data_IF_705401691368
#
_entry.id   IF_705401691368
#
_cell.length_a   1.000
_cell.length_b   1.000
_cell.length_c   1.000
_cell.angle_alpha   90.00
_cell.angle_beta   90.00
_cell.angle_gamma   90.00
#
_symmetry.space_group_name_H-M   'P 1'
#
loop_
_entity.id
_entity.type
_entity.pdbx_description
1 polymer ?
#
# COMPACT_ATOMS: atom_id res chain seq x y z
N UNK A 1 -5.12 9.26 -17.81
CA UNK A 1 -4.80 8.18 -18.68
C UNK A 1 -4.61 6.84 -18.56
N UNK A 2 -3.18 6.23 -17.73
CA UNK A 2 -2.92 5.36 -17.20
C UNK A 2 -4.51 4.47 -16.00
N UNK A 3 -5.88 5.17 -16.06
CA UNK A 3 -7.04 4.71 -15.45
C UNK A 3 -7.72 3.98 -16.25
N UNK A 4 -7.51 4.27 -17.64
CA UNK A 4 -8.39 3.82 -19.08
C UNK A 4 -7.14 3.06 -19.90
N UNK A 5 -6.55 2.86 -19.89
CA UNK A 5 -4.90 3.06 -20.89
C UNK A 5 -4.88 1.76 -20.84
N UNK A 6 -4.49 1.28 -18.88
CA UNK A 6 -4.14 0.11 -18.48
C UNK A 6 -5.50 -0.65 -18.73
N UNK A 7 -6.11 -1.50 -19.56
CA UNK A 7 -6.97 -2.53 -19.33
C UNK A 7 -7.54 -3.17 -18.06
N UNK A 8 -8.54 -3.87 -17.57
CA UNK A 8 -9.50 -4.41 -16.48
C UNK A 8 -8.05 -5.38 -16.29
N UNK A 9 -8.23 -5.56 -15.24
CA UNK A 9 -7.10 -6.49 -14.31
C UNK A 9 -5.61 -6.72 -14.94
N UNK A 10 -5.29 -5.79 -15.88
CA UNK A 10 -3.81 -5.82 -16.70
C UNK A 10 -2.91 -5.17 -15.61
N UNK A 11 -3.09 -4.16 -14.26
CA UNK A 11 -2.32 -3.92 -13.84
C UNK A 11 -1.79 -4.69 -12.45
N UNK A 12 -0.83 -4.84 -12.39
CA UNK A 12 -0.11 -5.87 -10.85
C UNK A 12 -0.85 -5.62 -9.87
N UNK A 13 -1.57 -7.10 -10.09
CA UNK A 13 -2.09 -8.03 -8.44
C UNK A 13 -3.60 -7.43 -8.32
N UNK A 14 -4.10 -6.71 -9.18
CA UNK A 14 -5.26 -6.10 -9.07
C UNK A 14 -6.63 -6.88 -8.72
N UNK A 15 -6.30 -7.77 -9.21
CA UNK A 15 -7.85 -8.90 -8.86
C UNK A 15 -7.89 -9.30 -7.49
N UNK A 16 -7.10 -9.39 -6.32
CA UNK A 16 -6.88 -10.29 -5.55
C UNK A 16 -7.30 -8.97 -4.36
N UNK A 17 -6.07 -7.63 -4.27
CA UNK A 17 -6.65 -6.87 -4.06
C UNK A 17 -7.89 -5.96 -3.91
N UNK A 18 -8.77 -6.19 -5.38
CA UNK A 18 -10.10 -5.72 -5.54
C UNK A 18 -11.16 -6.89 -4.77
N UNK A 19 -10.76 -8.39 -4.85
CA UNK A 19 -11.92 -9.07 -3.99
C UNK A 19 -11.73 -8.52 -2.14
N UNK A 20 -10.51 -8.02 -2.02
CA UNK A 20 -10.88 -7.69 -0.62
C UNK A 20 -11.58 -6.39 -0.56
N UNK A 21 -11.42 -5.48 -1.10
CA UNK A 21 -12.31 -4.44 -0.86
C UNK A 21 -13.78 -4.95 -1.31
N UNK A 22 -13.93 -5.59 -2.25
CA UNK A 22 -15.35 -6.29 -2.45
C UNK A 22 -16.15 -7.13 -1.28
N UNK A 23 -15.39 -7.59 -0.97
CA UNK A 23 -15.38 -8.65 0.57
C UNK A 23 -15.75 -7.32 1.78
N UNK A 24 -15.00 -6.31 1.86
CA UNK A 24 -15.45 -5.85 2.91
C UNK A 24 -16.75 -4.68 2.34
N UNK A 25 -17.34 -4.47 1.45
CA UNK A 25 -17.80 -3.56 0.86
C UNK A 25 -19.23 -4.54 1.06
N UNK A 26 -19.31 -6.11 0.95
CA UNK A 26 -20.44 -6.89 1.09
C UNK A 26 -21.16 -7.83 2.21
N UNK A 27 -20.22 -7.69 2.97
CA UNK A 27 -19.96 -8.68 4.22
C UNK A 27 -19.92 -7.61 5.27
N UNK A 28 -19.21 -6.24 5.08
CA UNK A 28 -19.02 -5.48 6.40
C UNK A 28 -18.17 -6.29 7.65
N UNK A 29 -17.43 -6.77 7.16
CA UNK A 29 -16.37 -7.31 8.06
C UNK A 29 -14.88 -7.89 7.58
N UNK A 30 -14.09 -7.83 8.12
CA UNK A 30 -12.58 -8.26 8.21
C UNK A 30 -12.40 -9.58 7.28
N UNK A 31 -11.87 -9.89 6.22
CA UNK A 31 -11.65 -11.49 5.55
C UNK A 31 -10.96 -12.00 6.56
N UNK A 32 -11.07 -12.90 7.04
CA UNK A 32 -9.92 -14.09 7.33
C UNK A 32 -9.37 -14.78 6.01
N UNK A 33 -8.23 -15.33 5.92
CA UNK A 33 -7.30 -16.73 5.21
C UNK A 33 -8.24 -17.16 4.19
N UNK A 34 -9.35 -17.82 5.17
CA UNK A 34 -10.48 -18.81 4.52
C UNK A 34 -11.50 -18.39 4.15
N UNK A 35 -12.11 -16.67 4.03
CA UNK A 35 -13.08 -16.66 2.74
C UNK A 35 -13.12 -16.44 1.77
N UNK A 36 -11.88 -16.62 0.89
CA UNK A 36 -12.11 -16.57 -0.60
C UNK A 36 -12.95 -17.26 -0.60
N UNK A 37 -13.76 -16.77 -1.66
CA UNK A 37 -15.13 -16.31 -2.19
C UNK A 37 -14.88 -17.05 -4.00
N UNK A 38 -15.11 -18.10 -3.93
CA UNK A 38 -15.52 -18.96 -5.65
C UNK A 38 -16.41 -17.99 -6.25
N UNK A 39 -17.40 -17.32 -6.10
CA UNK A 39 -18.66 -17.15 -6.93
C UNK A 39 -17.83 -14.87 -7.13
N UNK A 40 -16.81 -14.64 -6.48
CA UNK A 40 -16.38 -13.36 -7.01
C UNK A 40 -15.06 -14.25 -7.66
N UNK A 41 -14.45 -14.58 -7.41
CA UNK A 41 -13.64 -15.15 -8.12
C UNK A 41 -13.89 -15.88 -9.84
N UNK A 42 -15.12 -16.11 -10.19
CA UNK A 42 -15.85 -16.31 -10.81
C UNK A 42 -16.41 -15.17 -12.05
N UNK A 43 -16.84 -13.64 -11.04
CA UNK A 43 -17.29 -12.67 -11.60
C UNK A 43 -15.90 -12.16 -12.14
N UNK A 44 -15.26 -11.71 -11.36
CA UNK A 44 -13.35 -11.33 -11.97
C UNK A 44 -13.02 -12.33 -12.99
N UNK A 45 -13.01 -13.33 -12.81
CA UNK A 45 -12.34 -13.96 -14.18
C UNK A 45 -13.22 -14.13 -15.52
N UNK A 46 -14.58 -13.77 -15.19
CA UNK A 46 -15.33 -13.54 -16.41
C UNK A 46 -15.38 -12.33 -17.38
N UNK A 47 -15.01 -11.25 -16.18
CA UNK A 47 -14.43 -10.00 -16.38
C UNK A 47 -13.07 -9.79 -17.11
N UNK A 48 -12.30 -10.87 -16.56
CA UNK A 48 -10.76 -11.29 -17.71
C UNK A 48 -10.70 -11.70 -18.83
N UNK A 49 -11.89 -12.36 -18.67
CA UNK A 49 -11.79 -13.27 -20.03
C UNK A 49 -12.56 -12.47 -21.08
N UNK A 50 -13.46 -11.17 -20.31
CA UNK A 50 -14.13 -10.45 -21.51
C UNK A 50 -13.18 -9.25 -22.23
N UNK A 51 -12.08 -8.54 -21.24
CA UNK A 51 -10.95 -8.04 -21.40
C UNK A 51 -9.60 -8.74 -21.86
N UNK A 52 -9.82 -9.70 -22.48
CA UNK A 52 -8.63 -10.58 -23.31
C UNK A 52 -7.46 -10.67 -22.47
N UNK A 53 -7.48 -10.79 -21.02
CA UNK A 53 -6.54 -11.27 -20.01
C UNK A 53 -5.87 -12.29 -20.88
N UNK A 54 -6.95 -13.24 -20.93
CA UNK A 54 -6.14 -14.91 -21.38
C UNK A 54 -5.78 -15.21 -22.64
N UNK A 55 -5.61 -13.74 -23.05
CA UNK A 55 -5.23 -14.13 -24.99
C UNK A 55 -4.49 -15.17 -25.25
N UNK A 56 -3.31 -15.02 -24.38
CA UNK A 56 -1.77 -15.43 -24.59
C UNK A 56 -1.71 -16.36 -23.26
N UNK A 57 -2.38 -17.05 -22.75
CA UNK A 57 -2.64 -17.86 -21.26
C UNK A 57 -3.49 -18.82 -21.15
N UNK A 58 -3.70 -20.01 -20.54
CA UNK A 58 -4.74 -20.94 -20.62
C UNK A 58 -6.15 -20.18 -19.62
N UNK A 59 -6.92 -20.05 -20.78
CA UNK A 59 -8.61 -19.67 -20.25
C UNK A 59 -8.74 -20.82 -19.43
N UNK A 60 -9.51 -20.29 -18.41
CA UNK A 60 -10.04 -21.05 -17.19
C UNK A 60 -11.41 -21.49 -17.62
N UNK A 61 -12.14 -22.59 -17.08
CA UNK A 61 -13.06 -22.77 -17.27
C UNK A 61 -14.28 -22.57 -15.88
N UNK A 62 -14.84 -21.46 -16.26
CA UNK A 62 -15.61 -20.94 -15.53
C UNK A 62 -16.88 -21.49 -14.22
N UNK A 63 -17.26 -23.04 -15.68
CA UNK A 63 -18.23 -23.75 -14.96
C UNK A 63 -17.95 -25.07 -14.21
N UNK A 64 -16.81 -25.20 -13.77
CA UNK A 64 -16.11 -26.61 -13.57
C UNK A 64 -15.32 -26.09 -12.08
N UNK A 65 -14.43 -24.96 -12.44
CA UNK A 65 -13.27 -24.64 -11.34
C UNK A 65 -13.40 -23.27 -10.85
N UNK A 66 -12.97 -23.32 -9.78
CA UNK A 66 -12.74 -21.77 -9.20
C UNK A 66 -11.45 -21.35 -9.83
N UNK A 67 -11.54 -20.16 -10.50
CA UNK A 67 -10.45 -19.89 -11.25
C UNK A 67 -9.53 -18.92 -10.17
N UNK A 68 -8.29 -19.39 -10.66
CA UNK A 68 -7.54 -18.83 -9.96
C UNK A 68 -6.79 -17.46 -10.19
N UNK A 69 -7.10 -16.13 -9.85
CA UNK A 69 -7.10 -14.92 -9.77
C UNK A 69 -6.03 -14.33 -9.17
N UNK A 70 -4.89 -14.66 -8.50
CA UNK A 70 -3.82 -14.41 -7.97
C UNK A 70 -3.26 -15.00 -6.31
N UNK A 71 -2.35 -14.21 -6.18
CA UNK A 71 -2.00 -14.45 -4.44
C UNK A 71 -3.16 -13.71 -3.84
N UNK A 72 -3.29 -15.05 -2.68
CA UNK A 72 -4.93 -14.01 -1.50
C UNK A 72 -4.24 -12.88 -0.88
N UNK A 73 -4.63 -11.83 -0.95
CA UNK A 73 -4.07 -10.38 0.00
C UNK A 73 -5.46 -9.98 1.04
N UNK A 74 -5.94 -11.01 1.44
CA UNK A 74 -7.18 -11.35 2.66
C UNK A 74 -6.42 -11.00 3.65
N UNK A 75 -5.03 -11.35 4.02
CA UNK A 75 -4.42 -11.09 5.32
C UNK A 75 -3.32 -9.91 5.31
N UNK A 76 -4.17 -9.36 4.67
CA UNK A 76 -2.87 -7.82 4.33
C UNK A 76 -3.85 -6.77 5.55
N UNK A 77 -3.31 -6.09 6.13
CA UNK A 77 -4.10 -5.00 6.83
C UNK A 77 -5.11 -3.80 6.07
N UNK A 78 -6.26 -3.82 6.75
CA UNK A 78 -7.51 -3.10 5.83
C UNK A 78 -7.34 -1.65 5.85
N UNK A 79 -6.74 -1.06 6.08
CA UNK A 79 -6.90 0.32 6.21
C UNK A 79 -6.87 0.69 4.68
N UNK A 80 -6.29 0.60 3.93
CA UNK A 80 -6.30 0.94 2.02
C UNK A 80 -7.59 0.34 1.70
N UNK A 81 -8.32 -0.72 1.92
CA UNK A 81 -9.09 -1.49 1.16
C UNK A 81 -10.50 -1.00 1.45
N UNK A 82 -10.49 -0.41 2.99
CA UNK A 82 -12.09 0.17 3.53
C UNK A 82 -11.98 1.51 3.10
N UNK A 83 -11.04 2.44 2.72
CA UNK A 83 -11.22 3.54 1.58
C UNK A 83 -11.50 2.82 -0.39
N UNK A 84 -11.59 2.09 -0.11
CA UNK A 84 -11.89 1.15 -1.87
C UNK A 84 -13.01 0.47 -1.56
N UNK A 85 -13.62 0.43 -0.30
CA UNK A 85 -14.89 -0.35 -0.07
C UNK A 85 -16.35 0.74 0.00
N UNK A 86 -15.88 2.14 0.01
CA UNK A 86 -16.90 2.64 0.07
C UNK A 86 -17.71 3.10 -0.84
N UNK A 87 -17.51 3.53 -2.02
CA UNK A 87 -17.82 3.66 -3.38
C UNK A 87 -18.15 2.07 -4.27
N UNK A 88 -17.56 1.18 -3.82
CA UNK A 88 -18.20 -0.42 -3.36
C UNK A 88 -19.18 -0.84 -3.17
N UNK A 89 -19.27 0.00 -2.01
CA UNK A 89 -20.67 -0.28 -1.13
C UNK A 89 -22.09 0.51 -1.62
N UNK A 90 -22.05 1.56 -2.56
CA UNK A 90 -22.69 1.85 -3.62
C UNK A 90 -22.88 1.57 -4.52
N UNK A 91 -22.14 0.92 -5.48
CA UNK A 91 -21.79 -0.17 -6.47
C UNK A 91 -21.96 -1.85 -6.68
N UNK A 92 -22.26 -2.71 -5.24
CA UNK A 92 -23.11 -3.81 -5.26
C UNK A 92 -23.28 -4.22 -6.36
N UNK A 93 -24.16 -3.72 -6.84
CA UNK A 93 -25.55 -4.32 -8.10
C UNK A 93 -24.66 -3.53 -9.63
N UNK A 94 -23.62 -3.07 -9.75
CA UNK A 94 -23.39 -2.62 -10.75
C UNK A 94 -21.92 -4.00 -11.42
N UNK A 95 -21.82 -3.76 -12.63
CA UNK A 95 -20.48 -4.66 -13.41
C UNK A 95 -19.21 -4.45 -12.84
N UNK A 96 -18.48 -5.96 -12.56
CA UNK A 96 -17.44 -5.38 -11.54
C UNK A 96 -16.94 -4.44 -12.37
N UNK A 97 -16.33 -4.60 -13.67
CA UNK A 97 -15.93 -4.15 -14.11
C UNK A 97 -15.89 -2.18 -14.13
N UNK A 98 -17.11 -1.69 -13.63
CA UNK A 98 -17.69 -0.78 -13.16
C UNK A 98 -16.97 -0.53 -12.00
N UNK A 99 -17.02 -1.25 -10.84
CA UNK A 99 -16.97 -1.31 -10.08
C UNK A 99 -14.95 -1.06 -9.34
N UNK A 100 -14.36 -2.26 -10.72
CA UNK A 100 -12.75 -2.19 -10.21
C UNK A 100 -12.79 -0.56 -10.92
N UNK A 101 -13.19 0.15 -12.07
CA UNK A 101 -13.31 1.65 -12.03
C UNK A 101 -13.55 2.32 -10.77
N UNK A 102 -14.24 2.28 -10.48
CA UNK A 102 -14.82 3.06 -9.19
C UNK A 102 -13.18 2.49 -7.88
N UNK A 103 -13.10 1.44 -8.41
CA UNK A 103 -11.63 1.59 -6.97
C UNK A 103 -10.46 2.34 -7.74
N UNK A 104 -10.45 2.24 -8.77
CA UNK A 104 -8.75 2.92 -9.56
C UNK A 104 -9.26 4.32 -9.10
N UNK A 105 -10.83 4.50 -9.25
CA UNK A 105 -10.48 6.47 -8.91
C UNK A 105 -10.45 6.49 -7.32
N UNK A 106 -10.37 5.88 -6.58
CA UNK A 106 -9.74 5.89 -4.79
C UNK A 106 -8.18 6.23 -5.14
N UNK A 107 -7.89 4.76 -5.93
CA UNK A 107 -6.23 4.72 -5.95
C UNK A 107 -5.99 6.65 -6.25
N UNK A 108 -6.70 6.53 -7.33
CA UNK A 108 -6.29 7.86 -8.34
C UNK A 108 -6.34 9.30 -7.37
N UNK A 109 -7.55 9.32 -6.42
CA UNK A 109 -7.45 10.59 -5.20
C UNK A 109 -6.61 10.25 -4.67
N UNK A 110 -6.04 9.34 -3.79
CA UNK A 110 -4.83 8.73 -3.35
C UNK A 110 -3.94 9.27 -3.78
N UNK A 111 -3.65 9.13 -4.82
CA UNK A 111 -2.36 9.68 -5.71
C UNK A 111 -1.96 10.62 -5.90
N UNK A 112 -3.50 11.57 -6.07
CA UNK A 112 -3.53 13.33 -6.23
C UNK A 112 -2.71 13.85 -4.79
N UNK A 113 -3.49 12.74 -3.44
CA UNK A 113 -2.95 13.62 -2.52
C UNK A 113 -1.30 13.25 -1.77
N UNK A 114 -0.98 11.95 -2.64
CA UNK A 114 0.68 11.58 -2.52
C UNK A 114 1.32 13.13 -3.10
N UNK A 115 0.95 13.39 -4.53
CA UNK A 115 1.26 14.51 -5.19
C UNK A 115 1.48 15.90 -4.45
N UNK A 116 0.33 16.13 -3.67
CA UNK A 116 0.12 17.54 -3.07
C UNK A 116 1.10 17.26 -1.37
N UNK A 117 1.14 15.90 -0.76
CA UNK A 117 2.33 15.69 0.30
C UNK A 117 3.68 15.91 -0.37
N UNK A 118 4.27 15.91 -0.99
CA UNK A 118 5.60 15.72 -2.46
C UNK A 118 5.64 17.03 -2.22
N UNK A 119 5.11 17.99 -2.82
CA UNK A 119 4.54 19.67 -2.93
C UNK A 119 5.13 19.89 -1.76
N UNK A 120 4.25 20.10 -0.96
CA UNK A 120 4.28 20.36 0.58
C UNK A 120 5.60 19.94 1.07
N UNK A 121 5.92 19.13 1.36
CA UNK A 121 7.60 18.01 1.26
C UNK A 121 8.53 19.24 0.53
N UNK A 122 8.32 19.24 -0.75
CA UNK A 122 9.39 20.56 -1.05
C UNK A 122 9.36 21.99 -0.64
N UNK A 123 8.16 22.15 -0.77
CA UNK A 123 7.86 23.72 -0.17
C UNK A 123 8.48 23.99 1.37
N UNK A 124 8.52 23.05 2.25
CA UNK A 124 9.38 23.82 3.50
C UNK A 124 10.58 22.81 3.56
N UNK A 125 11.25 22.24 2.23
CA UNK A 125 12.93 21.66 2.49
C UNK A 125 13.50 22.92 1.60
N UNK A 126 12.66 23.81 0.68
CA UNK A 126 13.23 24.49 -0.01
C UNK A 126 12.40 26.06 -0.03
N UNK A 127 12.00 26.90 0.86
CA UNK A 127 11.18 28.13 1.24
C UNK A 127 11.38 28.82 0.66
N UNK A 128 12.70 28.87 -0.10
CA UNK A 128 12.88 30.44 -0.72
C UNK A 128 12.57 30.47 -2.42
N UNK A 129 12.83 28.99 -2.81
CA UNK A 129 13.13 28.53 -4.57
C UNK A 129 11.42 27.44 -4.90
N UNK A 130 10.41 28.64 -5.65
CA UNK A 130 9.17 28.19 -5.54
C UNK A 130 9.35 27.19 -6.83
N UNK A 131 10.46 27.25 -7.90
CA UNK A 131 10.69 26.71 -9.01
C UNK A 131 10.84 24.92 -8.29
N UNK A 132 11.42 24.80 -7.37
CA UNK A 132 11.97 23.50 -7.12
C UNK A 132 10.16 22.79 -6.07
N UNK A 133 9.26 23.93 -5.79
CA UNK A 133 8.73 22.98 -5.37
C UNK A 133 7.71 21.80 -6.07
N UNK A 134 7.95 22.24 -7.27
CA UNK A 134 7.56 21.50 -7.92
C UNK A 134 7.96 20.35 -8.52
N UNK A 135 9.56 19.91 -8.68
CA UNK A 135 10.11 18.95 -9.00
C UNK A 135 10.19 17.57 -7.81
N UNK A 136 9.44 17.35 -6.74
CA UNK A 136 8.78 16.44 -6.52
C UNK A 136 7.83 15.93 -7.24
N UNK A 137 6.57 16.82 -7.40
CA UNK A 137 5.71 15.85 -7.76
C UNK A 137 5.75 15.77 -9.57
N UNK A 138 6.52 16.11 -10.07
CA UNK A 138 6.91 16.43 -11.46
C UNK A 138 7.58 14.71 -11.75
N UNK A 139 8.68 14.33 -11.04
CA UNK A 139 9.64 13.46 -10.60
C UNK A 139 8.94 12.15 -10.44
N UNK A 140 7.50 12.17 -9.74
CA UNK A 140 6.77 11.25 -9.70
C UNK A 140 5.53 10.86 -10.69
N UNK A 141 5.21 11.63 -11.31
CA UNK A 141 4.40 11.80 -12.44
C UNK A 141 5.32 11.95 -13.79
N UNK A 142 6.39 11.73 -13.65
CA UNK A 142 6.93 11.73 -14.78
C UNK A 142 7.78 9.87 -14.96
N UNK A 143 7.57 9.85 -13.87
CA UNK A 143 8.32 8.11 -13.83
C UNK A 143 6.40 7.07 -14.46
N UNK A 144 6.62 6.81 -15.63
CA UNK A 144 5.14 5.62 -16.21
C UNK A 144 5.35 4.89 -15.00
N UNK A 145 6.01 3.79 -14.81
CA UNK A 145 6.11 3.19 -13.82
C UNK A 145 5.23 3.08 -12.25
N UNK A 146 5.59 4.48 -11.72
CA UNK A 146 5.36 4.48 -10.22
C UNK A 146 3.65 5.31 -10.87
N UNK A 147 3.32 6.10 -11.66
CA UNK A 147 1.77 6.41 -12.20
C UNK A 147 1.16 5.28 -11.98
N UNK A 148 1.42 4.08 -13.61
CA UNK A 148 0.77 3.28 -12.94
C UNK A 148 0.53 2.16 -11.67
N UNK A 149 1.37 1.93 -11.36
CA UNK A 149 1.31 1.53 -9.59
C UNK A 149 0.32 2.20 -8.77
N UNK A 150 0.27 3.26 -9.25
CA UNK A 150 -0.57 4.18 -8.02
C UNK A 150 -2.01 4.86 -8.61
N UNK A 151 -2.12 4.18 -10.18
CA UNK A 151 -3.27 4.23 -10.44
C UNK A 151 -4.16 2.53 -10.44
N UNK A 152 -3.45 1.58 -10.03
CA UNK A 152 -3.72 0.74 -9.71
C UNK A 152 -4.62 0.26 -8.53
N UNK A 153 -5.33 -0.67 -7.93
CA UNK A 153 -5.95 -1.06 -6.57
C UNK A 153 -5.10 -2.08 -5.92
N UNK A 154 -4.38 -1.12 -5.42
CA UNK A 154 -3.34 -2.26 -4.37
C UNK A 154 -3.23 -1.08 -3.35
N UNK A 155 -2.89 -2.15 -2.43
CA UNK A 155 -2.13 -1.47 -1.40
C UNK A 155 -0.90 -0.38 -1.13
N UNK A 156 -0.34 -0.47 -1.76
CA UNK A 156 0.95 0.32 -2.08
C UNK A 156 0.75 1.42 -2.90
N UNK A 157 -0.81 2.21 -3.07
CA UNK A 157 -0.96 3.16 -3.50
C UNK A 157 -1.06 3.87 -1.66
N UNK A 158 -1.99 3.18 -1.06
CA UNK A 158 -2.66 3.44 0.39
C UNK A 158 -0.88 3.93 1.33
N UNK A 159 -0.30 2.99 0.91
CA UNK A 159 1.35 3.00 1.96
C UNK A 159 1.85 4.30 1.73
N UNK A 160 2.48 4.41 0.55
CA UNK A 160 2.93 5.77 -0.17
C UNK A 160 2.19 6.92 0.38
N UNK A 161 0.44 6.65 0.17
CA UNK A 161 -0.50 7.69 0.38
C UNK A 161 0.68 8.50 2.05
N UNK A 162 0.31 7.64 2.83
CA UNK A 162 0.60 7.60 4.25
C UNK A 162 1.50 7.46 4.93
N UNK A 163 2.68 7.07 4.28
CA UNK A 163 4.20 8.15 4.42
C UNK A 163 4.77 8.54 3.74
N UNK A 164 4.05 9.34 2.72
CA UNK A 164 4.27 10.79 2.26
C UNK A 164 3.74 11.66 2.93
N UNK A 165 2.56 11.54 3.69
CA UNK A 165 2.17 12.67 4.82
C UNK A 165 2.40 12.81 6.08
N UNK A 166 3.42 11.26 6.46
CA UNK A 166 4.11 11.00 7.86
C UNK A 166 5.53 11.73 7.81
N UNK A 167 6.33 11.72 6.82
CA UNK A 167 7.11 12.42 6.13
C UNK A 167 7.03 14.02 6.17
N UNK A 168 5.98 14.73 5.23
CA UNK A 168 5.14 15.78 5.43
C UNK A 168 5.05 16.10 6.83
N UNK A 169 4.59 15.54 7.98
CA UNK A 169 4.33 15.67 8.95
C UNK A 169 5.69 16.20 9.46
N UNK A 170 6.67 15.26 9.45
CA UNK A 170 7.82 14.95 10.09
C UNK A 170 8.95 16.13 9.97
N UNK A 171 8.66 16.77 8.75
CA UNK A 171 10.07 17.98 8.24
C UNK A 171 8.91 19.35 8.75
N UNK A 172 7.32 19.56 8.84
CA UNK A 172 7.24 20.37 9.58
C UNK A 172 7.04 20.09 11.17
N UNK A 173 7.57 18.80 11.79
CA UNK A 173 7.87 18.94 13.06
C UNK A 173 9.21 19.34 13.49
N UNK A 174 10.21 19.07 12.30
CA UNK A 174 11.53 19.42 12.63
C UNK A 174 11.50 20.92 12.08
N UNK A 175 10.66 21.46 12.06
CA UNK A 175 11.20 23.05 11.36
C UNK A 175 10.30 23.58 12.19
N UNK A 176 9.19 23.22 13.01
CA UNK A 176 8.57 24.48 14.11
C UNK A 176 9.22 23.85 15.74
N UNK A 177 8.47 25.01 16.40
CA UNK A 177 8.86 24.82 17.56
C UNK A 177 8.13 23.47 18.34
N UNK A 178 8.42 23.05 19.49
CA UNK A 178 8.13 21.87 20.30
C UNK A 178 6.59 22.16 20.46
N UNK A 179 5.53 22.03 19.85
CA UNK A 179 4.41 21.67 19.88
C UNK A 179 3.64 20.24 19.94
N UNK A 180 2.61 20.09 20.99
CA UNK A 180 2.04 18.53 21.06
C UNK A 180 0.94 18.38 20.09
N UNK A 181 0.71 19.26 19.48
CA UNK A 181 -0.33 18.64 18.19
C UNK A 181 0.42 18.14 17.09
N UNK A 182 1.41 18.89 16.65
CA UNK A 182 2.59 18.15 15.89
C UNK A 182 3.02 16.86 16.17
N UNK A 183 3.87 16.24 17.55
CA UNK A 183 3.73 15.27 17.84
C UNK A 183 2.32 14.12 17.81
N UNK A 184 1.31 14.40 17.94
CA UNK A 184 0.11 13.66 17.96
C UNK A 184 -0.26 13.45 16.37
N UNK A 185 -0.26 14.43 15.79
CA UNK A 185 -0.51 14.47 14.37
C UNK A 185 0.52 13.34 13.41
N UNK A 186 1.80 13.00 13.96
CA UNK A 186 2.94 12.36 13.42
C UNK A 186 2.73 10.81 14.43
N UNK A 187 2.32 10.80 15.53
CA UNK A 187 1.62 9.97 15.82
C UNK A 187 0.40 8.52 15.35
N UNK A 188 -0.40 9.75 15.22
CA UNK A 188 -1.44 9.20 14.11
C UNK A 188 -1.11 8.51 12.66
N UNK A 189 -0.58 9.82 12.06
CA UNK A 189 0.35 9.29 10.79
C UNK A 189 1.02 7.73 10.78
N UNK A 190 1.97 7.77 12.03
CA UNK A 190 2.56 6.74 12.26
C UNK A 190 1.50 5.14 12.10
N UNK A 191 0.67 5.03 13.07
CA UNK A 191 -0.84 4.69 13.04
C UNK A 191 -1.19 4.10 11.99
N UNK A 192 -1.63 5.04 10.90
CA UNK A 192 -2.40 4.84 9.55
C UNK A 192 -1.11 3.97 8.60
N UNK A 193 0.14 3.75 9.12
CA UNK A 193 1.09 3.23 8.43
C UNK A 193 1.03 1.89 9.28
N UNK A 194 1.12 1.76 9.95
CA UNK A 194 0.83 0.84 10.67
C UNK A 194 -0.42 -0.50 10.05
N UNK A 195 -1.59 0.26 9.97
CA UNK A 195 -2.94 -0.37 9.46
C UNK A 195 -2.83 -0.51 7.85
N UNK A 196 -1.93 -0.25 7.11
CA UNK A 196 -1.76 -0.32 5.68
C UNK A 196 -1.00 -0.85 5.09
N UNK A 197 0.46 -0.55 5.34
CA UNK A 197 1.14 -2.38 5.28
C UNK A 197 2.38 -2.34 5.47
N UNK A 198 2.78 -3.45 5.77
CA UNK A 198 4.14 -3.85 6.60
C UNK A 198 5.27 -3.25 6.24
N UNK A 199 5.56 -2.97 4.69
CA UNK A 199 6.59 -2.49 4.48
C UNK A 199 6.88 -1.20 4.80
N UNK A 200 5.75 0.27 4.92
CA UNK A 200 5.96 1.53 5.59
C UNK A 200 6.23 1.25 6.92
N UNK A 201 6.12 -0.02 7.83
CA UNK A 201 5.92 0.44 9.03
C UNK A 201 7.50 0.68 9.91
N UNK A 202 8.82 0.85 8.75
CA UNK A 202 9.97 2.07 8.94
C UNK A 202 9.41 3.74 9.64
N UNK A 203 8.36 3.96 9.12
CA UNK A 203 7.70 4.77 9.96
C UNK A 203 7.50 5.12 11.68
N UNK A 204 7.64 3.85 11.97
CA UNK A 204 7.80 3.47 13.83
C UNK A 204 9.60 4.01 14.23
N UNK A 205 10.05 3.11 13.14
CA UNK A 205 11.52 3.61 13.64
C UNK A 205 11.94 5.16 13.51
N UNK A 206 11.64 5.65 12.25
CA UNK A 206 11.88 6.76 12.45
C UNK A 206 11.13 8.12 12.79
N UNK A 207 9.92 7.43 13.42
CA UNK A 207 9.08 8.53 14.41
C UNK A 207 9.85 8.59 15.53
N UNK A 208 10.52 7.17 15.98
CA UNK A 208 11.19 7.70 17.38
C UNK A 208 12.78 8.88 17.19
N UNK A 209 13.54 8.52 15.88
CA UNK A 209 14.47 9.29 15.31
C UNK A 209 13.92 10.47 15.12
N UNK A 210 12.45 10.68 14.67
CA UNK A 210 12.67 12.71 14.61
C UNK A 210 12.37 12.69 16.06
N UNK A 211 11.70 12.19 16.93
CA UNK A 211 11.43 12.28 18.60
C UNK A 211 13.14 12.88 19.11
N UNK A 212 13.74 11.85 19.07
CA UNK A 212 15.07 11.77 19.84
C UNK A 212 15.99 13.38 19.06
N UNK A 213 15.99 13.53 17.86
CA UNK A 213 16.52 14.61 16.96
C UNK A 213 16.19 15.60 17.36
N UNK A 214 14.74 16.21 17.84
CA UNK A 214 14.01 17.10 18.53
C UNK A 214 14.19 17.36 19.76
N UNK A 215 14.45 16.20 20.94
CA UNK A 215 14.79 16.44 21.70
C UNK A 215 16.36 16.56 22.03
N UNK A 216 16.83 16.48 21.51
CA UNK A 216 18.21 16.88 21.50
C UNK A 216 18.56 18.14 21.01
N UNK A 217 17.91 18.52 19.81
CA UNK A 217 17.66 20.02 19.79
C UNK A 217 17.28 20.84 20.97
N UNK A 218 16.57 20.44 21.70
CA UNK A 218 16.04 21.12 22.94
C UNK A 218 16.61 21.51 23.89
N UNK A 219 16.35 22.27 24.68
CA UNK A 219 16.95 23.32 25.81
C UNK A 219 16.93 22.27 27.38
N UNK A 220 17.88 22.17 27.86
CA UNK A 220 18.44 21.36 29.51
C UNK A 220 17.59 21.76 29.92
N UNK A 221 16.37 21.05 30.52
CA UNK A 221 16.17 19.97 30.85
C UNK A 221 15.28 18.75 29.87
N UNK A 222 15.34 19.08 28.41
CA UNK A 222 14.03 17.91 27.73
C UNK A 222 15.08 17.17 27.00
N UNK A 223 16.51 17.46 26.77
CA UNK A 223 17.85 16.56 26.27
C UNK A 223 17.75 15.11 27.47
N UNK A 224 17.35 14.66 28.59
CA UNK A 224 17.16 14.03 29.54
C UNK A 224 16.15 12.99 28.80
N UNK A 225 15.03 13.17 28.34
CA UNK A 225 14.39 12.68 27.71
C UNK A 225 14.46 11.80 26.55
N UNK A 226 15.59 12.33 25.87
CA UNK A 226 16.49 12.01 24.34
C UNK A 226 16.82 10.21 25.21
N UNK A 227 17.22 9.95 26.08
CA UNK A 227 17.73 8.76 26.70
C UNK A 227 16.29 7.46 26.92
N UNK A 228 15.34 7.89 27.52
CA UNK A 228 14.40 6.69 27.24
C UNK A 228 14.31 6.62 25.70
N UNK A 229 13.56 7.64 24.99
CA UNK A 229 13.54 7.56 23.62
C UNK A 229 14.48 6.84 22.88
N UNK A 230 15.57 6.99 23.19
CA UNK A 230 16.95 6.12 22.32
C UNK A 230 16.70 4.53 22.70
N UNK A 231 16.30 4.37 24.16
CA UNK A 231 16.28 3.39 24.78
C UNK A 231 15.04 2.44 24.11
N UNK A 232 13.91 3.22 24.07
CA UNK A 232 12.96 2.68 23.26
C UNK A 232 12.94 2.79 22.00
N UNK A 233 13.36 2.77 21.03
CA UNK A 233 13.87 3.04 19.63
C UNK A 233 14.69 1.91 19.52
N UNK A 234 15.76 1.58 20.12
CA UNK A 234 16.74 0.53 19.89
C UNK A 234 15.83 -0.66 20.23
N UNK A 235 15.60 -0.96 21.56
CA UNK A 235 14.48 -2.17 21.72
C UNK A 235 13.57 -2.63 20.74
N UNK A 236 12.83 -1.67 20.17
CA UNK A 236 12.08 -1.86 18.88
C UNK A 236 12.23 -2.18 17.90
N UNK A 237 13.77 -1.54 17.53
CA UNK A 237 14.22 -1.74 16.26
C UNK A 237 15.37 -3.40 16.48
N UNK A 238 15.26 -3.95 17.66
CA UNK A 238 15.37 -4.69 18.35
C UNK A 238 14.72 -6.32 17.82
N UNK A 239 13.43 -5.84 18.56
CA UNK A 239 12.18 -6.31 17.70
C UNK A 239 12.02 -6.64 16.85
N UNK A 240 11.84 -5.79 15.65
CA UNK A 240 11.83 -5.83 14.40
C UNK A 240 12.66 -6.76 13.46
N UNK A 241 13.74 -6.91 13.97
CA UNK A 241 15.03 -7.88 13.52
C UNK A 241 14.98 -8.91 13.73
N UNK A 242 13.76 -9.32 15.09
CA UNK A 242 14.12 -10.77 15.72
C UNK A 242 12.66 -11.48 15.24
N UNK A 243 11.60 -10.56 14.67
CA UNK A 243 10.12 -10.94 14.09
C UNK A 243 10.13 -10.76 12.90
N UNK A 244 11.44 -10.47 12.03
CA UNK A 244 11.43 -10.55 10.82
C UNK A 244 11.93 -12.28 9.92
N UNK A 245 11.04 -13.41 10.85
CA UNK A 245 11.31 -14.74 10.31
C UNK A 245 10.66 -15.12 9.10
N UNK A 246 9.90 -14.29 8.43
CA UNK A 246 9.11 -13.95 7.49
C UNK A 246 9.67 -14.45 5.96
N UNK A 247 11.17 -14.00 6.06
CA UNK A 247 11.51 -14.13 4.92
C UNK A 247 12.02 -15.59 4.94
N UNK A 248 11.89 -16.77 5.78
CA UNK A 248 11.54 -18.09 6.04
C UNK A 248 10.38 -18.61 5.30
N UNK A 249 9.43 -17.75 5.20
CA UNK A 249 8.01 -18.75 4.58
C UNK A 249 7.95 -19.14 3.32
N UNK A 250 8.60 -17.98 2.32
CA UNK A 250 8.81 -17.86 1.36
C UNK A 250 9.55 -19.64 0.66
N UNK A 251 10.04 -20.28 1.69
CA UNK A 251 10.52 -21.34 1.26
C UNK A 251 9.91 -22.54 1.98
N UNK A 252 9.18 -22.22 3.23
CA UNK A 252 8.47 -23.24 3.64
C UNK A 252 7.02 -23.67 3.03
N UNK A 253 6.33 -22.54 2.20
CA UNK A 253 4.82 -23.26 1.45
C UNK A 253 4.97 -22.63 -0.09
N UNK A 254 6.61 -23.35 -0.21
CA UNK A 254 6.39 -23.48 -2.04
C UNK A 254 5.42 -25.12 -1.86
N UNK A 255 4.47 -24.96 -2.79
CA UNK A 255 3.88 -26.31 -3.23
C UNK A 255 5.51 -27.00 -3.58
N UNK A 256 5.37 -28.50 -3.27
CA UNK A 256 6.14 -29.59 -4.40
C UNK A 256 5.46 -29.23 -5.87
N UNK A 257 6.51 -28.18 -6.21
CA UNK A 257 6.71 -28.19 -7.70
C UNK A 257 7.83 -29.11 -7.89
N UNK A 258 7.42 -30.05 -8.01
CA UNK A 258 7.88 -31.34 -8.64
C UNK A 258 8.15 -31.05 -9.93
N UNK A 259 9.29 -30.56 -10.17
CA UNK A 259 10.01 -30.22 -11.32
C UNK A 259 9.64 -31.43 -12.49
N UNK A 260 8.92 -31.28 -12.98
CA UNK A 260 8.33 -32.86 -14.15
C UNK A 260 8.56 -32.35 -15.26
N UNK A 261 9.55 -31.39 -15.56
CA UNK A 261 10.48 -30.97 -16.94
C UNK A 261 11.32 -32.31 -16.66
N UNK A 262 11.55 -33.00 -17.94
CA UNK A 262 12.74 -33.60 -18.40
C UNK A 262 13.62 -33.09 -18.66
N UNK A 263 14.72 -32.55 -17.53
CA UNK A 263 16.07 -31.44 -18.69
C UNK A 263 16.57 -33.37 -19.37
N UNK A 264 16.33 -33.36 -20.50
CA UNK A 264 17.03 -33.83 -21.97
C UNK A 264 18.18 -33.09 -22.06
N UNK A 265 19.66 -33.45 -21.25
CA UNK A 265 20.71 -33.52 -21.53
C UNK A 265 21.31 -34.03 -22.64
N UNK A 266 21.53 -34.09 -23.98
CA UNK A 266 22.16 -34.40 -24.87
C UNK A 266 23.49 -34.10 -24.77
N UNK A 267 24.18 -35.05 -24.35
CA UNK A 267 25.67 -35.48 -25.00
C UNK A 267 25.90 -36.23 -25.82
#
# INVERSE_FOLDING_TARGET
MYLFLVPPWQHYDEPTHFEYAWWLAVYERLPGPEDANGLMHREVAASMLEHHFFDNLASPNLLLDTPWIGISQLSDPPLYYLFVAIPLWFLQGADVTMQLYAARLVSLGMFLITLGGSYGIAKEIFPKHKTFHWLLPALLVLTPAFVDLMTAVNNDVGATLFFTLFLLAGVRFMQRKINLWDSLILGVMVGLCYFTKSTVLIAIPAFFLLLLLKLFQAQPPFHYLAYPVLMLSVGIIGVYLFTWDDAAYWYREGPSVQQTWPTKYRH
#
